data_IF_908737789035
#
_entry.id   IF_908737789035
#
_cell.length_a   1.000
_cell.length_b   1.000
_cell.length_c   1.000
_cell.angle_alpha   90.00
_cell.angle_beta   90.00
_cell.angle_gamma   90.00
#
_symmetry.space_group_name_H-M   'P 1'
#
loop_
_entity.id
_entity.type
_entity.pdbx_description
1 polymer ?
#
# COMPACT_ATOMS: atom_id res chain seq x y z
N UNK A 1 7.18 -0.18 -24.77
CA UNK A 1 7.23 -1.68 -23.61
C UNK A 1 8.21 -1.03 -22.37
N UNK A 2 9.11 0.14 -22.14
CA UNK A 2 9.81 0.62 -20.95
C UNK A 2 8.77 0.86 -20.12
N UNK A 3 7.85 1.52 -20.80
CA UNK A 3 7.58 2.50 -19.46
C UNK A 3 5.97 1.94 -18.48
N UNK A 4 6.63 0.55 -18.38
CA UNK A 4 5.85 -0.11 -17.16
C UNK A 4 6.82 -1.27 -16.65
N UNK A 5 7.60 -1.06 -16.32
CA UNK A 5 8.77 -2.22 -16.52
C UNK A 5 9.54 -1.27 -14.73
N UNK A 6 10.02 -2.02 -13.90
CA UNK A 6 10.29 -1.68 -12.21
C UNK A 6 11.17 0.22 -12.68
N UNK A 7 12.35 -0.42 -12.99
CA UNK A 7 12.42 0.78 -13.62
C UNK A 7 12.09 2.09 -14.30
N UNK A 8 10.81 2.05 -15.04
CA UNK A 8 10.36 2.78 -15.64
C UNK A 8 9.47 3.74 -14.42
N UNK A 9 8.69 3.06 -13.32
CA UNK A 9 8.11 3.20 -12.30
C UNK A 9 8.59 4.10 -10.95
N UNK A 10 10.55 3.62 -11.22
CA UNK A 10 11.48 4.22 -10.46
C UNK A 10 11.93 5.08 -10.52
N UNK A 11 11.78 5.89 -12.07
CA UNK A 11 11.99 7.02 -12.66
C UNK A 11 10.77 8.02 -12.35
N UNK A 12 9.45 7.45 -12.78
CA UNK A 12 8.12 8.47 -12.83
C UNK A 12 8.21 8.71 -11.24
N UNK A 13 8.79 7.99 -10.33
CA UNK A 13 8.48 8.29 -8.85
C UNK A 13 9.96 9.44 -8.36
N UNK A 14 10.81 9.28 -9.01
CA UNK A 14 12.16 10.35 -9.16
C UNK A 14 11.80 11.99 -9.94
N UNK A 15 11.26 11.75 -11.34
CA UNK A 15 10.84 12.93 -11.53
C UNK A 15 9.29 13.59 -11.13
N UNK A 16 9.15 12.63 -10.39
CA UNK A 16 7.34 13.37 -10.20
C UNK A 16 7.44 12.94 -8.77
N UNK A 17 7.44 14.23 -7.29
CA UNK A 17 7.34 13.20 -6.41
C UNK A 17 6.29 13.31 -5.63
N UNK A 18 5.19 13.53 -6.44
CA UNK A 18 3.83 12.69 -5.90
C UNK A 18 3.68 11.76 -5.87
N UNK A 19 4.23 10.85 -6.34
CA UNK A 19 3.92 9.53 -6.39
C UNK A 19 4.79 8.48 -5.44
N UNK A 20 6.12 9.42 -5.26
CA UNK A 20 7.12 8.85 -4.19
C UNK A 20 6.05 9.20 -2.58
N UNK A 21 5.57 10.74 -2.65
CA UNK A 21 4.82 11.15 -1.38
C UNK A 21 3.62 10.15 -1.17
N UNK A 22 2.62 9.87 -2.17
CA UNK A 22 2.03 8.97 -2.02
C UNK A 22 2.23 7.15 -1.39
N UNK A 23 3.47 6.77 -2.15
CA UNK A 23 3.29 5.35 -2.03
C UNK A 23 4.27 5.54 -0.12
N UNK A 24 4.96 6.64 0.34
CA UNK A 24 5.53 7.15 1.62
C UNK A 24 4.14 6.87 2.40
N UNK A 25 3.29 7.73 2.10
CA UNK A 25 1.96 7.69 2.96
C UNK A 25 1.32 6.20 3.29
N UNK A 26 1.06 5.25 2.25
CA UNK A 26 0.40 4.48 2.16
C UNK A 26 1.54 3.02 3.03
N UNK A 27 2.76 3.00 2.99
CA UNK A 27 3.34 2.79 3.41
C UNK A 27 3.71 2.51 4.63
N UNK A 28 3.72 4.38 5.29
CA UNK A 28 3.64 4.48 6.43
C UNK A 28 2.79 3.60 7.21
N UNK A 29 1.21 4.15 7.12
CA UNK A 29 0.14 3.65 7.32
C UNK A 29 0.17 2.27 7.60
N UNK A 30 0.47 1.86 6.29
CA UNK A 30 0.41 -0.14 6.61
C UNK A 30 1.81 -0.46 7.65
N UNK A 31 2.37 0.04 7.77
CA UNK A 31 3.45 -0.73 8.96
C UNK A 31 2.51 0.13 10.00
N UNK A 32 1.90 1.22 9.96
CA UNK A 32 1.30 1.29 11.83
C UNK A 32 0.33 0.16 11.73
N UNK A 33 -0.37 -0.31 10.70
CA UNK A 33 -1.92 -0.80 11.07
C UNK A 33 -1.10 -2.24 11.27
N UNK A 34 0.27 -2.87 10.60
CA UNK A 34 0.42 -4.24 10.83
C UNK A 34 1.07 -3.99 12.32
N UNK A 35 2.13 -2.98 12.96
CA UNK A 35 2.56 -3.19 14.24
C UNK A 35 1.43 -3.01 15.31
N UNK A 36 0.57 -2.46 15.10
CA UNK A 36 -0.69 -2.31 15.58
C UNK A 36 -1.60 -3.52 16.12
N UNK A 37 -2.13 -4.30 15.62
CA UNK A 37 -2.37 -6.07 15.11
C UNK A 37 -1.32 -6.78 15.46
N UNK A 38 0.41 -6.61 15.51
CA UNK A 38 0.82 -7.25 16.30
C UNK A 38 0.75 -7.28 17.85
N UNK A 39 0.83 -6.08 18.10
CA UNK A 39 0.91 -5.54 19.44
C UNK A 39 -0.84 -5.99 20.32
N UNK A 40 -1.69 -5.91 19.64
CA UNK A 40 -2.95 -6.26 20.09
C UNK A 40 -2.92 -7.80 20.02
N UNK A 41 -2.09 -8.56 19.13
CA UNK A 41 -2.52 -10.10 19.41
C UNK A 41 -1.44 -10.50 20.60
N UNK A 42 -2.35 -11.39 21.26
CA UNK A 42 -1.97 -12.15 22.14
C UNK A 42 -1.30 -13.69 21.70
N UNK A 43 -0.97 -13.84 20.12
CA UNK A 43 -0.73 -15.67 19.32
C UNK A 43 0.64 -15.49 18.94
N UNK A 44 1.55 -16.12 19.07
CA UNK A 44 2.80 -16.18 18.33
C UNK A 44 2.63 -16.47 17.30
N UNK A 45 1.71 -17.28 16.76
CA UNK A 45 1.57 -18.14 15.68
C UNK A 45 1.20 -16.89 14.45
N UNK A 46 -0.03 -15.79 15.00
CA UNK A 46 -0.66 -14.77 14.43
C UNK A 46 0.49 -13.97 14.02
N UNK A 47 1.49 -13.68 14.95
CA UNK A 47 2.50 -12.73 14.72
C UNK A 47 3.69 -13.22 13.82
N UNK A 48 3.59 -14.64 13.75
CA UNK A 48 4.89 -14.96 12.59
C UNK A 48 4.19 -15.13 11.80
N UNK A 49 3.24 -15.59 11.49
CA UNK A 49 1.95 -15.43 9.64
C UNK A 49 2.04 -13.82 9.48
N UNK A 50 1.61 -12.59 10.35
CA UNK A 50 1.87 -11.72 9.78
C UNK A 50 3.11 -10.83 9.06
N UNK A 51 4.05 -11.18 9.76
CA UNK A 51 5.49 -11.32 9.61
C UNK A 51 5.81 -11.10 8.22
N UNK A 52 5.44 -12.62 8.05
CA UNK A 52 6.13 -13.88 7.27
C UNK A 52 5.27 -13.22 5.49
N UNK A 53 3.69 -13.07 5.42
CA UNK A 53 2.91 -13.20 4.66
C UNK A 53 3.86 -12.01 3.20
N UNK A 54 4.00 -10.57 4.34
CA UNK A 54 4.69 -9.95 2.94
C UNK A 54 6.15 -10.52 2.17
N UNK A 55 6.99 -11.08 3.25
CA UNK A 55 7.75 -12.02 2.60
C UNK A 55 7.47 -12.94 1.36
N UNK A 56 6.63 -13.88 1.90
CA UNK A 56 6.04 -15.10 0.80
C UNK A 56 5.25 -14.06 -0.63
N UNK A 57 4.04 -13.12 -0.68
CA UNK A 57 3.70 -12.69 -1.74
C UNK A 57 4.73 -11.93 -2.18
N UNK A 58 6.09 -11.41 -1.71
CA UNK A 58 7.49 -10.88 -2.43
C UNK A 58 7.72 -12.47 -3.34
N UNK A 59 7.83 -12.90 -2.59
CA UNK A 59 9.01 -14.25 -3.21
C UNK A 59 7.70 -14.92 -4.14
N UNK A 60 6.55 -15.17 -3.95
CA UNK A 60 5.68 -15.88 -5.62
C UNK A 60 5.68 -14.84 -6.22
N UNK A 61 5.17 -13.37 -6.47
CA UNK A 61 5.29 -12.57 -7.25
C UNK A 61 6.39 -12.44 -8.18
N UNK A 62 7.58 -12.46 -7.00
CA UNK A 62 9.34 -12.39 -8.18
C UNK A 62 9.13 -13.82 -8.92
N UNK A 63 8.85 -14.97 -8.25
CA UNK A 63 8.73 -16.14 -9.23
C UNK A 63 7.99 -15.96 -10.54
N UNK A 64 6.87 -15.28 -10.78
CA UNK A 64 5.83 -14.97 -11.66
C UNK A 64 6.40 -14.20 -12.66
N UNK A 65 7.17 -13.23 -11.81
CA UNK A 65 7.48 -11.99 -12.57
C UNK A 65 9.00 -12.41 -13.80
N UNK A 66 8.82 -13.41 -14.38
CA UNK A 66 9.92 -14.09 -15.29
C UNK A 66 10.46 -12.62 -16.34
N UNK A 67 10.96 -11.81 -16.16
CA UNK A 67 11.24 -10.91 -17.06
C UNK A 67 12.65 -10.97 -17.18
N UNK A 68 13.01 -11.51 -18.22
CA UNK A 68 15.01 -11.01 -18.99
C UNK A 68 14.86 -9.16 -18.72
N UNK A 69 15.92 -8.91 -18.43
CA UNK A 69 16.50 -7.61 -18.20
C UNK A 69 16.02 -6.28 -17.72
N UNK A 70 15.28 -6.52 -16.23
CA UNK A 70 14.97 -5.65 -15.28
C UNK A 70 15.54 -5.96 -14.22
N UNK A 71 16.18 -5.07 -13.40
CA UNK A 71 16.91 -5.15 -12.48
C UNK A 71 16.13 -5.50 -11.15
N UNK A 72 16.16 -6.87 -11.14
CA UNK A 72 15.89 -8.17 -10.45
C UNK A 72 15.48 -7.35 -8.96
N UNK A 73 16.59 -6.41 -8.03
CA UNK A 73 16.36 -5.79 -6.66
C UNK A 73 15.07 -4.88 -7.05
N UNK A 74 15.27 -3.72 -7.91
CA UNK A 74 14.25 -3.03 -7.94
C UNK A 74 13.04 -3.68 -7.90
N UNK A 75 12.49 -4.59 -8.79
CA UNK A 75 11.36 -5.40 -9.10
C UNK A 75 11.30 -6.00 -7.63
N UNK A 76 12.05 -6.76 -6.80
CA UNK A 76 12.19 -7.26 -5.30
C UNK A 76 11.41 -6.41 -4.68
N UNK A 77 12.53 -5.36 -4.35
CA UNK A 77 11.43 -4.13 -3.71
C UNK A 77 10.26 -3.57 -4.35
N UNK A 78 10.28 -3.47 -5.27
CA UNK A 78 8.70 -2.64 -5.57
C UNK A 78 7.51 -4.08 -5.00
N UNK A 79 8.00 -5.15 -5.17
CA UNK A 79 6.68 -6.44 -4.93
C UNK A 79 6.85 -6.12 -3.33
N UNK A 80 7.96 -6.16 -2.55
CA UNK A 80 7.83 -5.99 -0.86
C UNK A 80 6.77 -4.72 -0.57
N UNK A 81 7.52 -4.00 -1.07
CA UNK A 81 6.80 -2.42 -0.50
C UNK A 81 4.88 -2.91 -1.05
N UNK A 82 4.74 -3.28 -2.23
CA UNK A 82 3.29 -3.49 -2.53
C UNK A 82 2.77 -4.66 -1.31
N UNK A 83 3.40 -5.55 -1.18
CA UNK A 83 2.83 -6.26 -0.13
C UNK A 83 2.67 -6.10 0.82
N UNK A 84 3.56 -5.14 1.77
CA UNK A 84 3.23 -4.75 2.99
C UNK A 84 1.81 -3.58 2.56
N UNK A 85 1.52 -2.67 1.66
CA UNK A 85 0.69 -1.78 1.62
C UNK A 85 -0.29 -2.46 1.37
N UNK A 86 -0.51 -3.90 0.55
CA UNK A 86 -1.64 -4.66 0.49
C UNK A 86 -1.68 -5.08 1.59
N UNK A 87 -1.16 -5.86 2.22
CA UNK A 87 -1.97 -6.31 3.45
C UNK A 87 -2.10 -5.41 4.75
N UNK A 88 -1.38 -4.17 4.90
CA UNK A 88 -1.80 -2.88 5.88
C UNK A 88 -3.17 -2.67 5.06
N UNK A 89 -3.78 -2.63 4.03
CA UNK A 89 -4.81 -2.10 3.58
C UNK A 89 -5.88 -3.46 3.81
N UNK A 90 -5.83 -4.21 3.79
CA UNK A 90 -6.03 -5.31 3.75
C UNK A 90 -6.86 -5.60 5.47
N UNK A 91 -5.72 -5.18 6.22
CA UNK A 91 -5.61 -5.26 7.99
C UNK A 91 -6.65 -4.21 8.14
N UNK A 92 -6.51 -2.95 7.58
CA UNK A 92 -7.49 -1.61 7.86
C UNK A 92 -8.85 -2.09 7.43
N UNK A 93 -9.14 -2.38 6.61
CA UNK A 93 -10.55 -2.54 6.04
C UNK A 93 -11.20 -3.88 6.83
N UNK A 94 -10.60 -4.62 7.22
CA UNK A 94 -10.97 -6.09 7.82
C UNK A 94 -11.16 -5.53 9.63
N UNK A 95 -10.38 -4.80 10.31
CA UNK A 95 -10.82 -4.08 11.32
C UNK A 95 -11.76 -3.08 11.30
N UNK A 96 -12.19 -2.29 10.77
CA UNK A 96 -12.96 -1.35 10.08
C UNK A 96 -14.31 -2.27 10.02
N UNK A 97 -14.52 -3.60 9.29
CA UNK A 97 -15.85 -4.48 9.03
C UNK A 97 -16.55 -4.42 10.47
N UNK A 98 -15.17 -5.18 11.41
CA UNK A 98 -15.62 -5.73 12.28
C UNK A 98 -15.62 -4.52 13.77
N UNK A 99 -15.08 -3.61 13.18
CA UNK A 99 -16.09 -1.96 14.57
C UNK A 99 -17.74 -1.79 13.73
N UNK A 100 -17.33 -1.94 12.81
CA UNK A 100 -19.18 -1.77 12.04
C UNK A 100 -19.85 -2.59 12.85
N UNK A 101 -19.81 -3.78 12.20
CA UNK A 101 -20.36 -5.01 12.96
C UNK A 101 -20.89 -5.04 14.55
N UNK A 102 -19.77 -4.86 15.22
CA UNK A 102 -19.84 -4.57 16.58
C UNK A 102 -20.54 -3.71 17.24
N UNK A 103 -20.33 -2.39 16.41
CA UNK A 103 -21.40 -1.52 16.08
C UNK A 103 -23.09 -1.36 16.15
N UNK A 104 -23.34 -1.94 14.98
CA UNK A 104 -24.35 -2.28 14.48
C UNK A 104 -25.40 -3.04 15.71
N UNK A 105 -24.85 -3.93 16.33
CA UNK A 105 -25.18 -4.84 17.51
C UNK A 105 -25.45 -4.33 18.55
N UNK A 106 -25.02 -3.09 18.82
CA UNK A 106 -25.00 -2.14 20.03
C UNK A 106 -25.36 -0.94 20.28
N UNK A 107 -26.40 -0.85 21.34
CA UNK A 107 -27.28 0.29 20.95
C UNK A 107 -26.97 1.75 21.49
N UNK A 108 -25.71 1.44 22.65
CA UNK A 108 -24.96 2.19 22.95
C UNK A 108 -23.54 2.25 22.36
N UNK A 109 -23.34 3.10 21.72
CA UNK A 109 -21.47 3.66 20.95
C UNK A 109 -20.54 3.95 22.41
N UNK A 110 -19.85 3.02 22.64
CA UNK A 110 -19.24 3.28 23.68
C UNK A 110 -17.67 4.36 23.14
N UNK A 111 -17.51 5.15 23.79
CA UNK A 111 -16.54 6.25 23.27
C UNK A 111 -15.28 5.55 22.73
N UNK A 112 -15.06 4.87 23.02
CA UNK A 112 -13.38 3.54 22.61
C UNK A 112 -13.78 2.93 21.41
N UNK A 113 -14.97 3.06 21.09
CA UNK A 113 -15.08 1.98 19.71
C UNK A 113 -15.39 3.25 18.46
N UNK A 114 -15.81 4.15 18.93
CA UNK A 114 -16.03 5.55 18.06
C UNK A 114 -14.85 5.72 17.55
N UNK A 115 -13.84 5.71 18.70
CA UNK A 115 -12.68 6.62 18.60
C UNK A 115 -11.85 5.38 17.35
N UNK A 116 -11.39 4.30 17.95
CA UNK A 116 -11.13 3.34 17.04
C UNK A 116 -11.89 3.06 15.20
N UNK A 117 -13.08 3.74 15.82
CA UNK A 117 -13.47 3.27 14.09
C UNK A 117 -13.21 4.89 13.19
N UNK A 118 -13.27 6.07 13.77
CA UNK A 118 -12.28 7.11 13.62
C UNK A 118 -11.04 6.95 12.67
N UNK A 119 -9.78 6.63 13.60
CA UNK A 119 -8.99 6.41 13.42
C UNK A 119 -8.87 5.16 11.85
N UNK A 120 -9.55 3.70 12.24
CA UNK A 120 -9.53 3.23 10.94
C UNK A 120 -10.06 4.22 9.27
N UNK A 121 -10.84 4.87 9.60
CA UNK A 121 -11.32 5.66 8.80
C UNK A 121 -10.30 6.11 8.12
N UNK A 122 -9.68 6.89 9.04
CA UNK A 122 -8.28 8.20 8.59
C UNK A 122 -7.85 7.61 8.03
N UNK A 123 -7.25 6.11 8.44
CA UNK A 123 -6.07 4.98 7.95
C UNK A 123 -6.62 4.80 5.94
N UNK A 124 -8.12 4.45 6.28
CA UNK A 124 -8.69 4.58 4.86
C UNK A 124 -8.48 5.94 4.38
N UNK A 125 -8.59 6.79 4.42
CA UNK A 125 -8.44 8.23 3.44
C UNK A 125 -6.80 8.26 2.91
N UNK A 126 -6.16 7.88 4.01
CA UNK A 126 -4.84 8.17 3.83
C UNK A 126 -4.40 7.41 2.39
N UNK A 127 -5.21 5.96 2.47
CA UNK A 127 -4.80 5.18 1.40
C UNK A 127 -5.44 5.78 0.29
N UNK A 128 -6.55 5.96 0.54
CA UNK A 128 -6.90 7.14 -0.96
C UNK A 128 -6.28 8.15 -1.56
N UNK A 129 -5.74 8.78 -0.39
CA UNK A 129 -4.99 9.99 -1.29
C UNK A 129 -3.82 9.49 -1.75
N UNK A 130 -2.71 8.50 -1.25
CA UNK A 130 -2.07 8.42 -1.43
C UNK A 130 -1.99 7.53 -2.94
N UNK A 131 -3.21 6.84 -3.16
CA UNK A 131 -3.27 6.34 -4.76
C UNK A 131 -3.89 7.41 -6.13
N UNK A 132 -4.73 8.53 -5.58
CA UNK A 132 -4.25 9.92 -5.63
C UNK A 132 -3.30 10.45 -6.32
N UNK A 133 -2.16 10.62 -5.48
CA UNK A 133 -1.34 10.86 -5.59
C UNK A 133 -0.42 10.32 -6.54
N UNK A 134 -0.58 8.84 -6.32
CA UNK A 134 0.38 8.24 -7.35
C UNK A 134 -0.29 7.77 -8.85
N UNK A 135 -1.73 8.00 -8.88
CA UNK A 135 -2.03 8.18 -9.68
C UNK A 135 -2.08 9.37 -10.79
N UNK A 136 -1.99 10.64 -9.69
CA UNK A 136 -1.88 12.17 -10.42
C UNK A 136 -0.08 12.22 -11.29
N UNK A 137 0.93 11.39 -10.60
CA UNK A 137 2.38 11.05 -11.14
C UNK A 137 2.34 10.61 -11.97
N UNK A 138 1.44 9.52 -12.50
CA UNK A 138 1.48 8.24 -13.06
C UNK A 138 1.19 9.56 -14.77
N UNK A 139 -0.20 9.84 -14.49
CA UNK A 139 -1.10 10.96 -15.62
C UNK A 139 0.19 12.30 -15.73
N UNK A 140 0.52 12.67 -15.21
CA UNK A 140 1.76 13.83 -15.38
C UNK A 140 2.85 13.49 -16.05
N UNK A 141 3.38 12.14 -15.95
CA UNK A 141 4.61 11.62 -16.62
C UNK A 141 3.92 11.27 -17.65
N UNK A 142 3.27 10.61 -17.97
CA UNK A 142 2.31 10.40 -19.49
C UNK A 142 2.35 11.62 -20.30
N UNK A 143 1.97 12.59 -19.99
CA UNK A 143 1.41 13.78 -20.82
C UNK A 143 2.67 14.51 -21.25
N UNK A 144 3.21 14.48 -20.23
CA UNK A 144 4.72 15.29 -20.37
C UNK A 144 5.44 14.35 -21.83
N UNK A 145 5.19 13.28 -21.55
CA UNK A 145 5.76 12.52 -23.09
C UNK A 145 5.30 12.75 -23.99
N UNK A 146 3.95 12.67 -24.25
CA UNK A 146 2.91 13.11 -25.64
C UNK A 146 3.27 14.58 -25.95
N UNK A 147 3.66 15.59 -25.35
CA UNK A 147 4.23 17.28 -25.40
C UNK A 147 5.37 17.25 -26.45
N UNK A 148 6.04 16.12 -25.76
CA UNK A 148 7.44 15.96 -26.56
C UNK A 148 7.78 15.17 -27.41
N UNK A 149 6.55 14.46 -28.16
CA UNK A 149 5.99 13.15 -29.40
C UNK A 149 5.83 14.37 -30.87
N UNK A 150 4.79 15.57 -30.21
CA UNK A 150 4.57 16.28 -31.39
C UNK A 150 5.26 17.34 -31.56
N UNK A 151 6.47 17.43 -30.96
CA UNK A 151 7.40 18.85 -31.24
C UNK A 151 8.63 18.19 -32.26
N UNK A 152 8.81 16.90 -32.43
CA UNK A 152 9.77 16.26 -33.71
C UNK A 152 8.78 16.02 -34.68
#
# INVERSE_FOLDING_TARGET
MEKYTADGIFKIFKEKHWGALGLALMIGISLTAIFETVIESHNQYFHTAIITVPFLVTVFLFIISDKEGESRIKLLILFFLFSLQLEGSLITVIKTVILIKREMGNITLTKNVSFALSKYMFYMFIYMTGWILIFKSFYEYFKSGEEKGDRK
#
